data_IF_120498151110
#
_entry.id   IF_120498151110
#
_cell.length_a   1.000
_cell.length_b   1.000
_cell.length_c   1.000
_cell.angle_alpha   90.00
_cell.angle_beta   90.00
_cell.angle_gamma   90.00
#
_symmetry.space_group_name_H-M   'P 1'
#
loop_
_entity.id
_entity.type
_entity.pdbx_description
1 polymer ?
#
# COMPACT_ATOMS: atom_id res chain seq x y z
N UNK A 1 21.15 -26.92 5.95
CA UNK A 1 20.23 -26.25 5.08
C UNK A 1 19.07 -25.77 6.17
N UNK A 2 19.73 -24.20 6.80
CA UNK A 2 18.40 -23.66 7.37
C UNK A 2 17.28 -23.16 6.51
N UNK A 3 15.94 -24.52 7.46
CA UNK A 3 14.70 -24.73 6.91
C UNK A 3 14.37 -23.24 6.34
N UNK A 4 13.75 -22.72 5.55
CA UNK A 4 13.35 -21.47 5.38
C UNK A 4 11.77 -21.62 6.19
N UNK A 5 12.18 -20.23 6.72
CA UNK A 5 10.66 -19.70 7.47
C UNK A 5 9.71 -19.67 7.53
N UNK A 6 10.05 -19.29 6.10
CA UNK A 6 8.40 -19.02 5.51
C UNK A 6 8.46 -19.77 4.47
N UNK A 7 8.70 -21.57 4.45
CA UNK A 7 8.90 -22.27 3.36
C UNK A 7 9.14 -21.95 1.68
N UNK A 8 10.13 -20.72 2.09
CA UNK A 8 10.58 -20.04 0.35
C UNK A 8 9.92 -19.72 -0.52
N UNK A 9 8.32 -18.90 0.06
CA UNK A 9 7.65 -18.44 -0.59
C UNK A 9 7.63 -17.31 -0.85
N UNK A 10 8.95 -16.64 -0.47
CA UNK A 10 9.48 -15.42 -1.59
C UNK A 10 9.65 -15.49 -2.71
N UNK A 11 10.52 -17.19 -3.33
CA UNK A 11 11.15 -16.92 -4.61
C UNK A 11 9.51 -17.00 -5.30
N UNK A 12 8.52 -17.45 -5.26
CA UNK A 12 7.37 -17.09 -6.51
C UNK A 12 7.28 -15.70 -6.55
N UNK A 13 7.33 -14.70 -5.93
CA UNK A 13 7.53 -13.05 -6.02
C UNK A 13 8.47 -12.74 -7.27
N UNK A 14 9.82 -13.15 -7.06
CA UNK A 14 11.13 -13.04 -7.53
C UNK A 14 10.73 -13.47 -8.90
N UNK A 15 10.46 -14.83 -9.02
CA UNK A 15 10.10 -15.48 -10.38
C UNK A 15 8.98 -14.53 -10.99
N UNK A 16 8.07 -14.41 -10.72
CA UNK A 16 7.13 -13.82 -11.33
C UNK A 16 8.14 -12.13 -11.60
N UNK A 17 8.60 -11.46 -11.45
CA UNK A 17 9.02 -10.39 -11.33
C UNK A 17 10.05 -10.16 -12.71
N UNK A 18 10.88 -11.96 -12.73
CA UNK A 18 11.71 -11.92 -13.79
C UNK A 18 10.69 -12.31 -15.14
N UNK A 19 10.05 -12.87 -14.66
CA UNK A 19 8.82 -13.69 -16.25
C UNK A 19 8.63 -11.99 -16.76
N UNK A 20 7.71 -11.35 -15.85
CA UNK A 20 6.98 -10.02 -16.12
C UNK A 20 8.60 -9.14 -16.86
N UNK A 21 9.61 -9.22 -16.08
CA UNK A 21 10.67 -8.51 -17.14
C UNK A 21 10.68 -8.58 -18.21
N UNK A 22 10.84 -10.38 -19.04
CA UNK A 22 11.14 -10.90 -20.12
C UNK A 22 9.51 -10.77 -21.01
N UNK A 23 8.65 -11.16 -20.67
CA UNK A 23 7.33 -10.91 -21.31
C UNK A 23 7.34 -9.17 -21.40
N UNK A 24 7.78 -8.09 -21.07
CA UNK A 24 7.95 -6.78 -21.02
C UNK A 24 9.28 -6.35 -22.43
N UNK A 25 9.97 -6.95 -22.04
CA UNK A 25 11.19 -6.83 -23.40
C UNK A 25 10.40 -7.67 -24.42
N UNK A 26 9.77 -8.58 -24.45
CA UNK A 26 9.03 -9.82 -25.99
C UNK A 26 7.74 -8.91 -26.58
N UNK A 27 7.46 -7.47 -25.85
CA UNK A 27 6.00 -7.10 -26.19
C UNK A 27 5.71 -6.93 -27.74
N UNK A 28 6.88 -6.33 -28.07
CA UNK A 28 7.04 -6.37 -29.73
C UNK A 28 7.42 -7.38 -30.87
N UNK A 29 7.38 -8.33 -30.00
CA UNK A 29 8.22 -9.95 -30.50
C UNK A 29 6.94 -10.67 -31.34
N UNK A 30 7.44 -11.13 -32.63
CA UNK A 30 6.43 -12.27 -33.13
C UNK A 30 6.66 -13.08 -32.71
N UNK A 31 5.61 -14.13 -31.82
CA UNK A 31 5.50 -15.37 -31.71
C UNK A 31 5.66 -16.17 -33.14
N UNK A 32 5.75 -17.93 -32.99
CA UNK A 32 5.56 -18.73 -34.26
C UNK A 32 4.07 -18.57 -34.72
N UNK A 33 3.42 -18.13 -34.13
CA UNK A 33 2.11 -17.90 -34.36
C UNK A 33 1.82 -16.64 -35.47
N UNK A 34 2.53 -15.80 -35.46
CA UNK A 34 2.19 -14.32 -36.07
C UNK A 34 1.80 -13.38 -34.80
N UNK A 35 1.62 -13.91 -33.76
CA UNK A 35 0.55 -12.99 -32.53
C UNK A 35 2.10 -12.22 -31.65
N UNK A 36 1.67 -10.70 -31.53
CA UNK A 36 2.72 -10.32 -30.60
C UNK A 36 1.78 -9.52 -29.59
N UNK A 37 1.89 -9.04 -28.39
CA UNK A 37 1.09 -8.34 -27.58
C UNK A 37 1.05 -6.89 -27.98
N UNK A 38 1.87 -6.28 -28.43
CA UNK A 38 1.71 -4.93 -29.19
C UNK A 38 1.54 -4.03 -27.91
N UNK A 39 1.55 -4.32 -26.71
CA UNK A 39 0.79 -3.15 -25.52
C UNK A 39 1.81 -1.82 -26.35
N UNK A 40 0.37 -0.55 -26.13
CA UNK A 40 1.09 0.59 -26.04
C UNK A 40 2.73 1.14 -25.22
N UNK A 41 3.36 1.95 -25.48
CA UNK A 41 4.57 2.37 -24.57
C UNK A 41 4.19 3.28 -23.11
N UNK A 42 3.09 3.78 -23.57
CA UNK A 42 2.34 3.86 -22.21
C UNK A 42 2.27 2.44 -20.71
N UNK A 43 2.03 1.61 -21.56
CA UNK A 43 1.24 0.28 -20.96
C UNK A 43 2.37 -0.42 -20.32
N UNK A 44 3.89 -0.31 -21.25
CA UNK A 44 4.98 -0.93 -20.54
C UNK A 44 5.84 -0.17 -20.19
N UNK A 45 5.63 1.54 -19.61
CA UNK A 45 6.22 2.15 -19.18
C UNK A 45 5.37 1.46 -17.68
N UNK A 46 4.30 1.46 -17.26
CA UNK A 46 3.56 0.81 -15.99
C UNK A 46 4.22 0.03 -16.20
N UNK A 47 3.95 -0.97 -16.77
CA UNK A 47 4.76 -2.70 -16.46
C UNK A 47 5.98 -2.46 -16.11
N UNK A 48 6.55 -1.92 -16.34
CA UNK A 48 8.31 -1.81 -16.30
C UNK A 48 8.40 -1.16 -14.77
N UNK A 49 7.20 0.10 -14.21
CA UNK A 49 7.25 0.58 -12.47
C UNK A 49 6.66 -0.98 -11.81
N UNK A 50 5.55 -1.44 -12.45
CA UNK A 50 5.13 -2.58 -11.35
C UNK A 50 5.90 -3.50 -11.38
N UNK A 51 7.04 -4.15 -12.42
CA UNK A 51 7.92 -5.15 -12.19
C UNK A 51 9.04 -4.99 -10.97
N UNK A 52 9.46 -3.48 -11.23
CA UNK A 52 10.69 -2.85 -9.57
C UNK A 52 9.90 -2.92 -9.14
N UNK A 53 8.71 -2.52 -9.11
CA UNK A 53 7.95 -2.83 -7.53
C UNK A 53 7.88 -4.57 -6.74
N UNK A 54 7.23 -5.31 -7.35
CA UNK A 54 7.14 -6.50 -7.53
C UNK A 54 8.64 -7.39 -7.03
N UNK A 55 9.87 -7.08 -7.88
CA UNK A 55 11.21 -7.05 -7.87
C UNK A 55 11.40 -6.92 -6.25
N UNK A 56 11.59 -5.30 -6.11
CA UNK A 56 11.67 -5.09 -4.56
C UNK A 56 11.07 -5.98 -3.57
N UNK A 57 9.53 -6.36 -3.61
CA UNK A 57 9.22 -6.87 -2.73
C UNK A 57 9.54 -8.61 -2.91
N UNK A 58 10.03 -8.90 -3.22
CA UNK A 58 10.43 -10.36 -3.57
C UNK A 58 11.85 -9.90 -2.66
N UNK A 59 12.84 -9.30 -3.15
CA UNK A 59 13.43 -8.89 -2.33
C UNK A 59 14.01 -8.70 -0.64
N UNK A 60 12.65 -7.42 -0.19
CA UNK A 60 12.54 -7.14 0.83
C UNK A 60 11.82 -8.85 1.53
N UNK A 61 11.00 -9.43 1.35
CA UNK A 61 10.37 -10.95 1.20
C UNK A 61 11.39 -11.99 1.59
N UNK A 62 12.78 -11.82 1.09
CA UNK A 62 14.08 -12.83 1.16
C UNK A 62 14.60 -12.52 2.38
N UNK A 63 14.97 -10.93 2.64
CA UNK A 63 15.67 -10.52 3.33
C UNK A 63 14.97 -10.65 4.99
N UNK A 64 13.69 -10.41 4.78
CA UNK A 64 12.71 -10.56 5.81
C UNK A 64 13.02 -12.53 6.51
N UNK A 65 12.51 -13.47 5.57
CA UNK A 65 12.61 -15.10 5.74
C UNK A 65 14.47 -15.50 6.18
N UNK A 66 15.19 -14.38 5.68
CA UNK A 66 16.61 -14.98 6.47
C UNK A 66 16.43 -14.18 7.79
N UNK A 67 16.38 -12.80 8.41
CA UNK A 67 15.88 -12.58 10.05
C UNK A 67 15.31 -13.72 10.58
N UNK A 68 14.35 -14.01 10.32
CA UNK A 68 13.01 -15.43 10.78
C UNK A 68 13.92 -16.57 10.96
N UNK A 69 14.75 -16.95 10.09
CA UNK A 69 15.76 -18.32 9.93
C UNK A 69 17.28 -17.62 10.71
N UNK A 70 17.19 -16.56 11.72
CA UNK A 70 18.30 -16.89 12.56
C UNK A 70 19.74 -16.41 10.95
N UNK A 71 19.64 -16.22 9.98
CA UNK A 71 20.47 -16.35 8.81
C UNK A 71 21.35 -15.09 8.79
N UNK A 72 20.76 -14.02 9.60
CA UNK A 72 20.84 -12.54 9.79
C UNK A 72 20.15 -11.72 10.61
N UNK A 73 21.22 -10.85 11.24
CA UNK A 73 20.34 -10.05 12.42
C UNK A 73 20.22 -8.97 11.84
N UNK A 74 18.94 -7.93 13.18
CA UNK A 74 18.67 -6.84 12.62
C UNK A 74 19.25 -5.53 11.66
N UNK A 75 20.60 -5.39 11.84
CA UNK A 75 21.47 -4.41 11.66
C UNK A 75 21.61 -4.58 10.17
N UNK A 76 22.00 -6.14 9.84
CA UNK A 76 22.09 -6.59 8.20
C UNK A 76 20.58 -6.88 7.62
N UNK A 77 19.35 -6.60 8.23
CA UNK A 77 18.26 -6.71 7.62
C UNK A 77 18.29 -4.68 6.98
N UNK A 78 18.44 -3.97 8.15
CA UNK A 78 18.34 -2.57 7.96
C UNK A 78 19.24 -2.28 6.37
N UNK A 79 20.16 -2.43 6.56
CA UNK A 79 21.10 -2.16 5.33
C UNK A 79 20.97 -2.84 4.28
N UNK A 80 20.46 -4.05 4.17
CA UNK A 80 20.48 -4.68 2.78
C UNK A 80 19.14 -4.36 2.45
N UNK A 81 17.89 -3.51 2.94
CA UNK A 81 16.86 -3.19 2.83
C UNK A 81 16.69 -1.81 2.04
N UNK A 82 17.68 -1.32 2.80
CA UNK A 82 18.39 0.16 2.00
C UNK A 82 18.87 0.38 0.88
N UNK A 83 19.52 -1.01 0.99
CA UNK A 83 20.73 -1.48 -0.15
C UNK A 83 19.44 -1.54 -1.46
N UNK A 84 18.51 -2.34 -1.27
CA UNK A 84 17.38 -2.82 -2.41
C UNK A 84 16.71 -1.59 -2.81
N UNK A 85 16.33 -0.64 -1.64
CA UNK A 85 15.66 0.39 -2.24
C UNK A 85 16.16 1.20 -2.56
N UNK A 86 17.45 1.81 -2.40
CA UNK A 86 18.14 2.84 -3.13
C UNK A 86 18.33 1.97 -4.72
N UNK A 87 18.67 0.85 -5.39
CA UNK A 87 18.53 -0.06 -6.28
C UNK A 87 17.35 0.21 -6.73
N UNK A 88 16.45 -0.08 -6.33
CA UNK A 88 15.04 -0.11 -6.90
C UNK A 88 14.82 1.36 -7.85
N UNK A 89 15.15 2.33 -7.45
CA UNK A 89 15.13 3.63 -7.90
C UNK A 89 13.92 3.97 -7.69
N UNK A 90 13.06 3.47 -6.74
CA UNK A 90 11.60 4.21 -6.24
C UNK A 90 11.46 4.71 -5.37
N UNK A 91 11.53 6.17 -5.36
CA UNK A 91 11.22 7.40 -4.70
C UNK A 91 9.67 7.41 -4.27
N UNK A 92 9.30 7.11 -2.83
CA UNK A 92 8.02 6.37 -2.59
C UNK A 92 7.30 7.71 -2.85
N UNK A 93 7.46 8.68 -3.97
CA UNK A 93 6.75 9.96 -4.05
C UNK A 93 6.01 9.44 -5.47
N UNK A 94 6.50 8.67 -6.49
CA UNK A 94 6.21 8.16 -7.96
C UNK A 94 5.55 6.59 -7.76
N UNK A 95 5.01 5.67 -6.44
CA UNK A 95 3.80 4.80 -6.23
C UNK A 95 2.94 5.30 -6.14
N UNK A 96 2.16 6.66 -6.56
CA UNK A 96 1.08 6.99 -7.07
C UNK A 96 1.19 8.15 -7.97
N UNK A 97 1.29 7.75 -9.03
CA UNK A 97 0.49 8.54 -10.52
C UNK A 97 -0.92 9.04 -10.95
N UNK A 98 -1.48 8.91 -9.75
CA UNK A 98 -3.06 9.57 -9.70
C UNK A 98 -2.89 10.64 -9.18
N UNK A 99 -2.79 11.89 -10.41
CA UNK A 99 -3.21 13.18 -10.19
C UNK A 99 -4.87 12.56 -10.03
N UNK A 100 -5.67 13.08 -8.62
CA UNK A 100 -7.08 13.09 -8.44
C UNK A 100 -7.37 14.54 -9.42
N UNK A 101 -8.05 14.39 -10.13
CA UNK A 101 -9.15 15.62 -10.75
C UNK A 101 -9.79 15.59 -8.99
N UNK A 102 -9.88 17.53 -8.89
CA UNK A 102 -10.67 18.05 -7.65
C UNK A 102 -12.23 17.75 -8.35
N UNK A 103 -12.67 16.64 -7.81
CA UNK A 103 -14.29 16.85 -8.09
C UNK A 103 -14.48 18.32 -7.27
N UNK A 104 -14.87 19.49 -8.36
CA UNK A 104 -16.02 20.55 -8.09
C UNK A 104 -17.11 20.00 -7.12
N UNK A 105 -17.62 19.46 -6.38
CA UNK A 105 -18.82 19.40 -6.16
C UNK A 105 -19.60 20.78 -5.47
N UNK A 106 -19.91 21.51 -6.50
CA UNK A 106 -20.64 22.38 -6.74
C UNK A 106 -22.10 22.33 -6.17
N UNK A 107 -22.60 22.19 -4.83
CA UNK A 107 -24.01 22.00 -4.44
C UNK A 107 -24.39 23.37 -4.71
N UNK A 108 -24.54 23.71 -5.84
CA UNK A 108 -26.20 24.54 -5.62
C UNK A 108 -27.11 23.79 -5.34
N UNK A 109 -27.83 24.13 -3.65
CA UNK A 109 -29.63 24.60 -3.98
C UNK A 109 -29.39 25.11 -2.88
N UNK A 110 -30.01 26.20 -3.29
CA UNK A 110 -30.92 27.43 -2.55
C UNK A 110 -32.21 27.02 -2.59
N UNK A 111 -33.14 26.89 -1.26
CA UNK A 111 -34.32 27.37 -1.41
C UNK A 111 -35.16 26.28 -0.80
N UNK A 112 -35.92 26.07 1.05
CA UNK A 112 -36.77 27.52 0.80
C UNK A 112 -36.79 27.37 2.58
N UNK A 113 -37.02 28.63 2.64
CA UNK A 113 -37.79 29.31 4.47
C UNK A 113 -38.95 29.39 4.68
N UNK A 114 -39.19 28.57 5.70
CA UNK A 114 -40.24 29.29 6.41
C UNK A 114 -40.77 28.95 7.73
N UNK A 115 -40.49 29.77 8.95
CA UNK A 115 -40.52 29.66 10.32
C UNK A 115 -42.45 28.42 10.44
N UNK A 116 -42.42 28.29 11.66
CA UNK A 116 -43.34 27.86 12.48
C UNK A 116 -42.80 27.22 14.00
N UNK A 117 -43.59 28.12 14.76
CA UNK A 117 -43.55 28.23 16.54
C UNK A 117 -44.51 27.26 17.30
N UNK A 118 -43.48 27.34 18.43
CA UNK A 118 -43.97 26.98 19.95
C UNK A 118 -44.78 26.02 19.96
N UNK A 119 -44.45 25.26 21.25
CA UNK A 119 -44.60 25.58 22.93
C UNK A 119 -43.82 24.92 23.29
N UNK A 120 -43.82 25.33 25.01
CA UNK A 120 -43.34 24.49 26.35
C UNK A 120 -43.60 23.42 26.37
N UNK A 121 -42.12 23.00 27.25
CA UNK A 121 -42.68 22.50 28.76
C UNK A 121 -41.43 22.36 29.24
N UNK A 122 -41.57 22.54 30.54
CA UNK A 122 -40.68 23.18 31.47
C UNK A 122 -40.92 21.94 32.68
N UNK A 123 -39.40 21.14 33.16
CA UNK A 123 -39.88 20.32 34.69
C UNK A 123 -38.10 19.63 34.38
N UNK A 124 -37.78 19.40 35.62
CA UNK A 124 -37.19 20.06 36.56
C UNK A 124 -36.31 19.91 37.54
N UNK A 125 -35.16 20.34 37.92
CA UNK A 125 -33.91 19.91 38.55
C UNK A 125 -34.55 19.79 40.34
N UNK A 126 -33.47 19.66 41.01
CA UNK A 126 -32.19 19.44 40.82
C UNK A 126 -31.61 18.17 42.23
N UNK A 127 -29.96 18.53 42.41
CA UNK A 127 -28.93 18.07 43.37
C UNK A 127 -28.79 16.55 43.58
N UNK A 128 -26.97 16.92 43.12
CA UNK A 128 -26.60 16.92 43.99
C UNK A 128 -26.06 16.20 45.28
N UNK A 129 -24.52 15.81 45.50
CA UNK A 129 -24.09 14.99 46.71
C UNK A 129 -23.33 13.95 46.06
N UNK A 130 -22.13 14.00 45.87
CA UNK A 130 -20.79 14.18 46.71
C UNK A 130 -19.63 13.21 47.59
N UNK A 131 -18.51 12.93 47.38
CA UNK A 131 -18.12 12.04 48.29
C UNK A 131 -17.35 11.18 48.06
N UNK A 132 -16.57 10.93 47.46
CA UNK A 132 -14.91 10.63 48.71
C UNK A 132 -14.90 9.95 49.58
N UNK A 133 -14.33 8.48 49.57
CA UNK A 133 -13.17 8.48 49.97
C UNK A 133 -12.28 6.80 50.14
N UNK A 134 -10.87 7.06 49.92
CA UNK A 134 -10.29 5.80 49.80
C UNK A 134 -9.64 5.46 51.50
N UNK A 135 -9.18 4.44 51.49
CA UNK A 135 -8.32 3.76 52.41
C UNK A 135 -8.34 2.71 53.63
N UNK A 136 -7.84 1.99 53.59
CA UNK A 136 -7.10 0.89 54.51
C UNK A 136 -8.04 -0.63 55.17
N UNK A 137 -7.30 -1.57 55.53
CA UNK A 137 -5.97 -1.95 55.32
C UNK A 137 -5.96 -3.61 54.78
#
# INVERSE_FOLDING_TARGET
MSGGYFDYECFPISHFADKLKLEIAKNKDVDEWGYSRNYSDETIALLSIFQRIIELAGNLAYETEWLYSDDIGEDSLVNRCNEHLMKSGLQIKQLCPIKRKKVKNESKDKNETNQGSLSDNKQDNPKEITQADPTVS
#
